data_IF_934010238630
#
_entry.id   IF_934010238630
#
_cell.length_a   1.000
_cell.length_b   1.000
_cell.length_c   1.000
_cell.angle_alpha   90.00
_cell.angle_beta   90.00
_cell.angle_gamma   90.00
#
_symmetry.space_group_name_H-M   'P 1'
#
loop_
_entity.id
_entity.type
_entity.pdbx_description
1 polymer ?
#
# COMPACT_ATOMS: atom_id res chain seq x y z
N UNK A 1 1.57 13.50 -28.14
CA UNK A 1 2.99 14.24 -27.64
C UNK A 1 2.76 15.62 -27.42
N UNK A 2 1.95 16.42 -27.35
CA UNK A 2 1.52 17.61 -27.32
C UNK A 2 1.24 17.92 -26.26
N UNK A 3 0.99 17.54 -25.24
CA UNK A 3 1.00 18.11 -23.66
C UNK A 3 2.15 17.47 -23.45
N UNK A 4 3.04 16.76 -23.19
CA UNK A 4 4.13 16.37 -22.49
C UNK A 4 5.30 17.41 -23.68
N UNK A 5 5.27 17.70 -24.58
CA UNK A 5 6.04 18.88 -24.94
C UNK A 5 5.35 20.53 -24.12
N UNK A 6 4.62 20.64 -23.94
CA UNK A 6 3.73 21.61 -23.31
C UNK A 6 4.26 21.62 -21.78
N UNK A 7 4.13 20.48 -21.11
CA UNK A 7 5.02 20.65 -20.08
C UNK A 7 6.00 20.44 -19.81
N UNK A 8 7.08 20.21 -20.73
CA UNK A 8 8.64 20.24 -20.65
C UNK A 8 8.80 22.25 -21.23
N UNK A 9 8.07 22.69 -21.99
CA UNK A 9 8.04 24.16 -22.08
C UNK A 9 7.70 25.23 -20.84
N UNK A 10 6.85 24.20 -20.28
CA UNK A 10 6.34 25.19 -19.15
C UNK A 10 7.17 25.40 -17.84
N UNK A 11 8.38 25.34 -18.13
CA UNK A 11 9.50 26.29 -17.01
C UNK A 11 9.34 24.94 -16.02
N UNK A 12 9.40 23.81 -16.26
CA UNK A 12 9.63 23.12 -14.81
C UNK A 12 11.36 22.53 -14.67
N UNK A 13 11.54 22.24 -13.92
CA UNK A 13 13.10 21.48 -13.52
C UNK A 13 13.10 20.60 -13.52
N UNK A 14 12.25 19.33 -13.38
CA UNK A 14 11.68 18.08 -13.28
C UNK A 14 10.49 17.55 -13.70
N UNK A 15 10.65 16.35 -14.39
CA UNK A 15 9.78 15.42 -14.46
C UNK A 15 9.53 14.19 -13.46
N UNK A 16 8.66 14.49 -12.72
CA UNK A 16 8.30 12.79 -12.15
C UNK A 16 7.10 11.97 -12.35
N UNK A 17 7.69 10.54 -13.45
CA UNK A 17 6.56 10.32 -13.46
C UNK A 17 6.07 8.84 -12.66
N UNK A 18 5.29 8.60 -12.33
CA UNK A 18 4.69 7.85 -10.82
C UNK A 18 4.02 6.19 -12.11
N UNK A 19 4.06 6.31 -13.00
CA UNK A 19 3.63 5.06 -13.92
C UNK A 19 4.68 4.62 -15.23
N UNK A 20 4.93 3.45 -15.55
CA UNK A 20 5.98 3.06 -16.81
C UNK A 20 5.67 3.73 -18.11
N UNK A 21 3.80 3.73 -18.25
CA UNK A 21 3.48 4.26 -19.27
C UNK A 21 4.04 6.10 -19.73
N UNK A 22 3.69 7.07 -18.99
CA UNK A 22 4.51 8.11 -19.02
C UNK A 22 5.70 7.91 -18.79
N UNK A 23 6.74 7.33 -18.51
CA UNK A 23 7.95 7.01 -18.45
C UNK A 23 8.33 6.86 -19.92
N UNK A 24 7.78 6.05 -20.23
CA UNK A 24 8.36 5.30 -22.25
C UNK A 24 7.80 6.71 -22.52
N UNK A 25 6.70 7.19 -22.14
CA UNK A 25 6.28 8.41 -23.39
C UNK A 25 7.61 9.64 -22.97
N UNK A 26 8.01 9.76 -22.18
CA UNK A 26 9.16 10.62 -21.95
C UNK A 26 10.11 10.50 -22.65
N UNK A 27 10.95 8.90 -22.55
CA UNK A 27 11.94 8.58 -23.11
C UNK A 27 11.84 8.46 -24.61
N UNK A 28 10.60 8.65 -25.20
CA UNK A 28 10.53 8.54 -26.81
C UNK A 28 10.65 10.05 -27.19
N UNK A 29 10.21 10.92 -25.85
CA UNK A 29 10.56 12.13 -26.42
C UNK A 29 11.53 12.87 -26.43
N UNK A 30 12.54 12.57 -25.61
CA UNK A 30 13.63 12.86 -24.92
C UNK A 30 14.90 12.35 -26.15
N UNK A 31 14.34 11.32 -26.89
CA UNK A 31 14.99 10.66 -27.93
C UNK A 31 15.16 10.69 -29.15
N UNK A 32 14.32 11.75 -29.61
CA UNK A 32 14.02 12.96 -30.42
C UNK A 32 14.32 14.28 -30.06
N UNK A 33 14.06 14.94 -28.64
CA UNK A 33 15.12 16.26 -28.72
C UNK A 33 14.98 16.19 -27.44
N UNK A 34 16.57 16.24 -27.06
CA UNK A 34 17.13 16.77 -25.86
C UNK A 34 16.36 17.15 -24.59
N UNK A 35 15.60 17.07 -23.67
CA UNK A 35 15.28 18.01 -22.66
C UNK A 35 15.70 18.77 -21.55
N UNK A 36 15.52 19.69 -21.37
CA UNK A 36 16.78 20.39 -20.60
C UNK A 36 16.36 20.30 -18.76
N UNK A 37 15.18 18.79 -18.01
CA UNK A 37 14.73 19.28 -17.14
C UNK A 37 14.87 17.59 -16.46
N UNK A 38 15.47 17.78 -15.11
CA UNK A 38 15.74 15.98 -14.75
C UNK A 38 14.55 14.99 -14.76
N UNK A 39 14.85 13.85 -15.28
CA UNK A 39 13.55 12.42 -15.03
C UNK A 39 13.50 12.01 -14.40
N UNK A 40 12.65 11.30 -14.01
CA UNK A 40 12.66 10.77 -12.59
C UNK A 40 11.06 9.77 -13.17
N UNK A 41 11.39 8.01 -12.62
CA UNK A 41 10.43 7.12 -12.66
C UNK A 41 10.22 6.66 -11.01
N UNK A 42 9.25 6.35 -10.36
CA UNK A 42 8.92 5.78 -9.24
C UNK A 42 8.33 4.54 -9.81
N UNK A 43 8.95 3.42 -9.22
CA UNK A 43 8.04 2.26 -9.58
C UNK A 43 7.27 2.63 -8.18
N UNK A 44 5.74 1.89 -8.42
CA UNK A 44 4.79 1.59 -7.33
C UNK A 44 4.59 0.03 -6.50
N UNK A 45 4.72 -0.70 -7.43
CA UNK A 45 4.79 -2.29 -7.08
C UNK A 45 6.30 -2.61 -6.58
N UNK A 46 6.70 -3.76 -5.47
CA UNK A 46 7.65 -4.63 -5.19
C UNK A 46 8.05 -5.76 -6.44
N UNK A 47 7.94 -4.89 -7.79
CA UNK A 47 9.01 -5.64 -8.57
C UNK A 47 9.04 -4.66 -9.87
N UNK A 48 9.83 -5.37 -11.26
CA UNK A 48 10.00 -4.46 -12.05
C UNK A 48 9.18 -4.98 -13.03
N UNK A 49 8.61 -3.18 -13.57
CA UNK A 49 7.44 -3.29 -14.49
C UNK A 49 7.75 -4.23 -15.77
N UNK A 50 7.07 -5.08 -16.54
CA UNK A 50 7.34 -5.30 -18.04
C UNK A 50 7.61 -4.25 -18.72
N UNK A 51 8.70 -4.37 -19.67
CA UNK A 51 9.19 -3.33 -20.30
C UNK A 51 10.18 -1.96 -19.62
N UNK A 52 10.38 -2.15 -18.51
CA UNK A 52 11.41 -1.45 -18.27
C UNK A 52 12.28 -0.94 -18.49
N UNK A 53 13.22 -2.00 -19.22
CA UNK A 53 14.41 -1.92 -20.36
C UNK A 53 14.44 -0.80 -21.25
N UNK A 54 13.43 -0.86 -21.97
CA UNK A 54 13.17 0.29 -22.29
C UNK A 54 12.92 2.12 -21.99
N UNK A 55 13.08 1.93 -20.89
CA UNK A 55 13.10 3.40 -20.33
C UNK A 55 14.35 3.82 -20.34
N UNK A 56 14.69 5.20 -20.64
CA UNK A 56 15.87 6.44 -20.25
C UNK A 56 15.25 7.39 -19.74
N UNK A 57 15.70 7.29 -17.97
CA UNK A 57 15.41 8.16 -17.67
C UNK A 57 16.78 8.65 -16.45
N UNK A 58 17.04 9.73 -15.86
CA UNK A 58 18.12 9.59 -14.98
C UNK A 58 18.17 8.98 -13.97
N UNK A 59 16.65 8.52 -13.03
CA UNK A 59 16.63 8.39 -11.67
C UNK A 59 15.50 7.00 -11.92
N UNK A 60 15.80 5.94 -11.70
CA UNK A 60 14.84 4.85 -11.42
C UNK A 60 14.67 5.11 -9.65
N UNK A 61 13.37 4.95 -8.93
CA UNK A 61 13.32 4.81 -7.71
C UNK A 61 12.67 3.31 -7.55
N UNK A 62 13.23 2.24 -6.63
CA UNK A 62 12.99 1.02 -7.15
C UNK A 62 12.19 0.88 -5.11
N UNK A 63 11.05 0.00 -4.75
CA UNK A 63 10.53 0.13 -3.59
C UNK A 63 11.68 -0.30 -2.39
N UNK A 64 12.91 -1.38 -2.70
CA UNK A 64 13.63 -2.02 -1.86
C UNK A 64 15.61 -2.34 -2.86
N UNK A 65 15.89 -2.23 -1.71
CA UNK A 65 17.22 -2.25 -1.80
C UNK A 65 17.62 -4.21 -2.62
N UNK A 66 16.66 -4.65 -1.73
CA UNK A 66 16.71 -6.39 -2.06
C UNK A 66 16.36 -6.52 -3.43
N UNK A 67 15.48 -5.72 -4.45
CA UNK A 67 14.74 -5.90 -5.86
C UNK A 67 15.89 -5.00 -6.50
N UNK A 68 17.05 -4.88 -6.30
CA UNK A 68 18.03 -4.39 -7.29
C UNK A 68 18.31 -5.35 -8.19
N UNK A 69 18.76 -6.47 -8.24
CA UNK A 69 18.89 -7.42 -9.23
C UNK A 69 18.18 -7.50 -10.16
N UNK A 70 16.82 -7.64 -9.53
CA UNK A 70 15.59 -8.05 -9.99
C UNK A 70 15.01 -6.58 -11.25
N UNK A 71 15.47 -5.68 -11.06
CA UNK A 71 15.62 -4.62 -12.06
C UNK A 71 16.94 -4.31 -12.91
N UNK A 72 17.87 -4.54 -12.71
CA UNK A 72 19.00 -4.63 -13.59
C UNK A 72 18.56 -5.62 -14.43
N UNK A 73 18.48 -6.98 -14.13
CA UNK A 73 18.39 -7.65 -14.87
C UNK A 73 16.87 -7.23 -15.71
N UNK A 74 16.18 -6.75 -15.66
CA UNK A 74 14.85 -6.40 -16.41
C UNK A 74 15.85 -5.19 -17.06
N UNK A 75 17.03 -4.97 -17.35
CA UNK A 75 17.16 -3.82 -18.11
C UNK A 75 17.43 -2.12 -17.87
N UNK A 76 17.15 -2.15 -16.64
CA UNK A 76 17.37 -0.63 -15.67
C UNK A 76 18.59 -0.48 -15.36
N UNK A 77 19.47 0.48 -15.72
CA UNK A 77 20.70 0.50 -15.99
C UNK A 77 21.45 0.91 -14.61
N UNK A 78 22.19 -0.11 -13.45
CA UNK A 78 22.50 0.13 -12.00
C UNK A 78 22.62 2.09 -11.50
N UNK A 79 22.97 2.45 -12.47
CA UNK A 79 23.70 4.11 -12.04
C UNK A 79 22.52 4.83 -11.71
N UNK A 80 21.50 4.26 -12.52
CA UNK A 80 19.85 5.11 -12.60
C UNK A 80 18.98 4.86 -10.84
N UNK A 81 19.70 3.63 -10.25
CA UNK A 81 18.66 3.05 -9.23
C UNK A 81 18.86 3.63 -8.01
N UNK A 82 17.30 4.18 -7.70
CA UNK A 82 17.59 4.92 -6.18
C UNK A 82 16.96 3.88 -5.37
N UNK A 83 17.23 2.78 -4.52
CA UNK A 83 16.37 2.26 -3.76
C UNK A 83 16.00 3.00 -2.15
N UNK A 84 14.86 3.52 -2.54
CA UNK A 84 14.35 4.62 -1.46
C UNK A 84 13.09 3.78 -1.17
N UNK A 85 12.64 2.81 -1.58
CA UNK A 85 10.76 2.83 -1.18
C UNK A 85 10.09 3.73 -1.77
N UNK A 86 8.41 3.24 -1.98
CA UNK A 86 7.33 4.17 -2.35
C UNK A 86 7.57 5.18 -1.51
N UNK A 87 6.93 6.15 -2.01
CA UNK A 87 6.46 7.80 -0.90
C UNK A 87 5.30 7.59 -0.56
N UNK A 88 5.25 7.52 0.35
CA UNK A 88 3.48 7.46 0.89
C UNK A 88 3.89 8.84 1.99
N UNK A 89 1.96 9.33 2.45
CA UNK A 89 1.73 10.80 3.11
C UNK A 89 2.93 10.76 4.46
N UNK A 90 3.45 11.96 4.85
CA UNK A 90 4.31 12.44 5.86
C UNK A 90 3.37 11.81 6.87
N UNK A 91 2.26 12.26 7.21
CA UNK A 91 0.87 11.95 8.57
C UNK A 91 1.64 10.22 8.65
N UNK A 92 1.80 9.29 8.06
CA UNK A 92 2.07 7.78 7.89
C UNK A 92 3.07 7.65 8.91
N UNK A 93 3.91 8.61 8.89
CA UNK A 93 5.52 7.88 9.56
C UNK A 93 5.41 8.32 11.17
N UNK A 94 4.40 9.20 11.32
CA UNK A 94 3.72 9.82 12.80
C UNK A 94 3.17 9.06 13.40
N UNK A 95 3.27 8.05 14.72
CA UNK A 95 2.30 6.72 15.25
C UNK A 95 1.70 7.41 16.31
N UNK A 96 0.13 7.71 16.16
CA UNK A 96 -0.30 7.26 17.89
C UNK A 96 -0.07 6.03 18.30
N UNK A 97 0.10 6.35 19.81
CA UNK A 97 -0.75 4.59 20.84
C UNK A 97 -1.42 4.12 20.38
N UNK A 98 -1.30 2.80 20.05
CA UNK A 98 -2.86 2.25 20.08
C UNK A 98 -4.11 2.72 20.36
N UNK A 99 -4.17 2.69 21.85
CA UNK A 99 -5.07 2.67 22.59
C UNK A 99 -5.93 4.28 22.90
N UNK A 100 -4.71 5.23 22.21
CA UNK A 100 -5.44 6.75 22.10
C UNK A 100 -5.95 7.10 20.59
N UNK A 101 -5.34 5.89 19.88
CA UNK A 101 -6.40 6.36 18.41
C UNK A 101 -7.43 5.18 18.28
N UNK A 102 -7.31 4.21 19.15
CA UNK A 102 -8.84 3.57 19.37
C UNK A 102 -9.74 4.50 19.86
N UNK A 103 -9.42 5.26 20.63
CA UNK A 103 -10.43 6.36 21.14
C UNK A 103 -10.58 7.13 20.12
N UNK A 104 -9.94 7.75 19.34
CA UNK A 104 -9.85 8.78 18.66
C UNK A 104 -10.84 8.43 17.30
N UNK A 105 -10.84 7.08 17.49
CA UNK A 105 -11.48 6.69 16.22
C UNK A 105 -13.31 6.14 16.88
N UNK A 106 -13.47 6.28 18.03
CA UNK A 106 -14.79 6.11 18.95
C UNK A 106 -14.73 4.14 19.14
N UNK A 107 -13.49 3.69 19.59
CA UNK A 107 -13.42 2.17 19.76
C UNK A 107 -13.14 2.32 21.00
N UNK A 108 -13.55 0.70 21.74
CA UNK A 108 -13.14 0.66 22.76
C UNK A 108 -11.15 -0.07 22.76
N UNK A 109 -10.60 0.95 23.89
CA UNK A 109 -9.37 0.54 23.76
C UNK A 109 -8.78 -0.73 24.04
N UNK A 110 -10.02 -1.47 24.73
CA UNK A 110 -9.38 -3.12 25.01
C UNK A 110 -9.83 -4.04 23.78
N UNK A 111 -10.76 -3.46 23.00
CA UNK A 111 -10.73 -4.20 22.30
C UNK A 111 -9.57 -4.44 20.85
N UNK A 112 -9.48 -5.83 20.57
CA UNK A 112 -9.12 -5.97 19.03
C UNK A 112 -9.32 -5.40 17.79
N UNK A 113 -8.59 -4.69 17.07
CA UNK A 113 -9.18 -4.12 15.74
C UNK A 113 -8.61 -4.50 14.95
N UNK A 114 -9.77 -4.79 13.89
CA UNK A 114 -9.07 -5.60 12.33
C UNK A 114 -9.74 -4.29 11.52
N UNK A 115 -8.76 -3.71 10.66
CA UNK A 115 -8.79 -2.79 9.52
C UNK A 115 -9.03 -3.13 8.15
N UNK A 116 -9.83 -3.27 7.06
CA UNK A 116 -10.45 -3.73 6.30
C UNK A 116 -10.29 -3.04 5.20
N UNK A 117 -9.33 -2.79 3.86
CA UNK A 117 -9.72 -1.76 3.14
C UNK A 117 -8.97 -2.05 1.68
N UNK A 118 -9.67 -2.62 0.47
CA UNK A 118 -8.89 -2.88 -0.95
C UNK A 118 -9.41 -2.21 -1.63
N UNK A 119 -8.55 -0.78 -1.75
CA UNK A 119 -8.10 0.13 -2.72
C UNK A 119 -9.33 0.81 -2.34
N UNK A 120 -9.03 1.92 -3.30
CA UNK A 120 -9.85 3.60 -3.42
C UNK A 120 -11.58 3.17 -4.30
N UNK A 121 -12.00 1.89 -4.80
CA UNK A 121 -13.02 1.30 -5.22
C UNK A 121 -13.52 0.59 -4.24
N UNK A 122 -13.21 0.01 -2.99
CA UNK A 122 -13.84 -0.74 -2.38
C UNK A 122 -14.30 -1.92 -3.29
N UNK A 123 -12.89 -2.68 -4.21
CA UNK A 123 -13.10 -3.89 -4.88
C UNK A 123 -12.77 -5.06 -3.71
N UNK A 124 -13.17 -6.04 -4.69
CA UNK A 124 -13.43 -7.65 -4.11
C UNK A 124 -14.17 -8.06 -3.39
N UNK A 125 -14.14 -9.47 -2.23
CA UNK A 125 -15.26 -10.06 -2.02
C UNK A 125 -15.41 -9.48 -0.70
N UNK A 126 -15.30 -8.13 -0.61
CA UNK A 126 -15.43 -7.32 0.75
C UNK A 126 -16.62 -7.99 1.81
N UNK A 127 -17.94 -7.75 1.12
CA UNK A 127 -18.80 -8.15 1.64
C UNK A 127 -18.93 -9.98 2.51
N UNK A 128 -18.22 -10.44 1.52
CA UNK A 128 -18.52 -11.96 2.29
C UNK A 128 -17.18 -12.60 3.09
N UNK A 129 -16.17 -11.24 2.88
CA UNK A 129 -14.92 -11.60 3.90
C UNK A 129 -15.56 -10.93 5.30
N UNK A 130 -16.37 -10.23 5.50
CA UNK A 130 -16.95 -8.83 6.46
C UNK A 130 -17.99 -10.14 6.84
N UNK A 131 -18.82 -11.33 6.06
CA UNK A 131 -20.02 -11.99 6.89
C UNK A 131 -19.32 -13.07 7.87
N UNK A 132 -17.87 -13.50 6.95
CA UNK A 132 -17.51 -14.93 7.78
C UNK A 132 -16.72 -13.88 8.88
N UNK A 133 -15.71 -12.99 8.78
CA UNK A 133 -15.69 -12.53 9.90
C UNK A 133 -16.39 -12.25 11.01
N UNK A 134 -17.73 -11.24 10.61
CA UNK A 134 -18.88 -11.22 11.58
C UNK A 134 -19.87 -12.42 12.29
N UNK A 135 -19.14 -13.50 11.95
CA UNK A 135 -19.87 -14.82 12.34
C UNK A 135 -18.66 -15.89 13.10
N UNK A 136 -17.51 -15.12 12.76
CA UNK A 136 -16.22 -16.19 13.79
C UNK A 136 -15.26 -14.86 14.85
N UNK A 137 -16.08 -13.78 14.65
CA UNK A 137 -14.81 -13.03 15.60
C UNK A 137 -15.55 -12.80 16.87
N UNK A 138 -15.14 -12.95 17.81
CA UNK A 138 -15.75 -12.29 19.73
C UNK A 138 -16.48 -10.99 19.41
N UNK A 139 -17.50 -10.60 20.24
CA UNK A 139 -17.87 -9.39 20.24
C UNK A 139 -16.82 -8.06 20.47
N UNK A 140 -15.51 -8.38 21.27
CA UNK A 140 -14.93 -7.86 21.92
C UNK A 140 -13.63 -7.75 20.47
N UNK A 141 -14.19 -8.04 19.53
CA UNK A 141 -13.11 -7.43 18.40
C UNK A 141 -13.75 -6.84 17.02
N UNK A 142 -13.57 -5.51 17.31
CA UNK A 142 -14.03 -4.53 15.79
C UNK A 142 -14.06 -4.89 14.75
N UNK A 143 -14.09 -4.62 13.65
CA UNK A 143 -14.02 -4.55 12.42
C UNK A 143 -14.40 -3.55 11.57
N UNK A 144 -13.43 -2.68 10.82
CA UNK A 144 -13.44 -1.31 10.17
C UNK A 144 -13.58 -2.04 8.74
N UNK A 145 -14.22 -1.12 8.02
CA UNK A 145 -14.66 -1.77 6.44
C UNK A 145 -14.76 -0.24 6.43
N UNK A 146 -13.68 -0.10 5.24
CA UNK A 146 -13.82 0.50 3.81
C UNK A 146 -14.29 1.06 3.04
N UNK A 147 -15.05 1.34 2.40
CA UNK A 147 -16.27 1.17 1.18
C UNK A 147 -15.37 2.30 0.24
N UNK A 148 -14.96 3.47 1.01
CA UNK A 148 -14.07 4.26 0.06
C UNK A 148 -15.03 4.93 -0.80
N UNK A 149 -15.16 5.25 -1.45
CA UNK A 149 -15.45 6.39 -2.93
C UNK A 149 -17.06 5.51 -3.23
N UNK A 150 -16.73 4.14 -3.12
CA UNK A 150 -18.09 3.26 -3.36
C UNK A 150 -19.54 3.73 -2.74
N UNK A 151 -19.98 4.57 -3.04
CA UNK A 151 -21.53 4.74 -2.30
C UNK A 151 -22.45 3.76 -2.17
N UNK A 152 -22.15 2.67 -3.31
CA UNK A 152 -23.19 1.77 -3.21
C UNK A 152 -23.40 0.61 -2.60
N UNK A 153 -22.04 0.05 -2.27
CA UNK A 153 -21.15 -0.71 -1.87
C UNK A 153 -21.38 -0.23 -0.13
N UNK A 154 -21.21 1.07 0.42
CA UNK A 154 -21.51 1.34 1.88
C UNK A 154 -22.75 1.41 2.27
N UNK A 155 -23.91 1.73 1.48
CA UNK A 155 -25.13 1.23 1.50
C UNK A 155 -25.47 -0.09 1.78
N UNK A 156 -24.97 -0.80 1.08
CA UNK A 156 -25.41 -2.60 1.16
C UNK A 156 -24.88 -2.84 2.20
N UNK A 157 -23.72 -2.60 2.40
CA UNK A 157 -22.53 -3.19 3.97
C UNK A 157 -23.33 -2.32 5.42
N UNK A 158 -23.90 -1.30 5.20
CA UNK A 158 -24.62 -0.46 6.32
C UNK A 158 -25.70 -1.60 6.63
N UNK A 159 -26.91 -1.78 5.89
CA UNK A 159 -27.85 -2.50 5.77
C UNK A 159 -27.84 -3.88 5.88
N UNK A 160 -26.57 -3.96 5.43
CA UNK A 160 -26.49 -5.77 6.08
C UNK A 160 -26.09 -6.52 7.13
N UNK A 161 -24.89 -4.91 7.70
CA UNK A 161 -24.41 -5.49 8.90
C UNK A 161 -25.27 -4.96 10.06
N UNK A 162 -25.99 -3.65 9.86
CA UNK A 162 -26.81 -3.03 10.52
C UNK A 162 -27.10 -3.82 12.39
N UNK A 163 -27.41 -4.75 12.16
CA UNK A 163 -27.55 -5.45 13.58
C UNK A 163 -26.06 -6.09 14.26
N UNK A 164 -25.06 -5.49 13.57
CA UNK A 164 -23.28 -6.62 14.04
C UNK A 164 -22.80 -5.21 15.22
N UNK A 165 -22.67 -4.90 16.24
CA UNK A 165 -22.18 -3.66 16.77
C UNK A 165 -20.85 -3.77 17.03
N UNK A 166 -19.92 -4.61 16.64
CA UNK A 166 -18.89 -4.83 16.12
C UNK A 166 -18.42 -4.39 15.05
N UNK A 167 -19.29 -4.56 13.72
CA UNK A 167 -19.01 -4.32 12.71
C UNK A 167 -19.16 -2.34 12.03
N UNK A 168 -17.86 -2.39 12.05
CA UNK A 168 -18.03 -0.25 11.82
C UNK A 168 -17.85 -0.12 10.21
N UNK A 169 -19.14 -0.20 9.62
CA UNK A 169 -18.80 0.16 7.82
C UNK A 169 -18.41 1.56 7.75
N UNK A 170 -17.37 2.07 6.88
CA UNK A 170 -17.34 3.45 6.74
C UNK A 170 -16.99 3.46 5.24
N UNK A 171 -17.16 5.19 4.89
CA UNK A 171 -17.16 5.26 3.43
C UNK A 171 -16.03 6.11 3.52
N UNK A 172 -15.79 6.99 2.38
CA UNK A 172 -14.07 7.50 2.73
C UNK A 172 -13.64 7.82 4.10
N UNK A 173 -12.52 7.59 4.07
CA UNK A 173 -11.75 8.31 5.72
C UNK A 173 -10.82 9.55 4.97
N UNK A 174 -10.70 10.48 5.94
CA UNK A 174 -9.67 11.72 5.80
C UNK A 174 -8.45 10.87 6.32
N UNK A 175 -8.58 10.70 7.55
CA UNK A 175 -8.00 10.15 8.58
C UNK A 175 -7.43 9.01 8.68
N UNK A 176 -6.75 8.32 7.22
CA UNK A 176 -6.19 6.98 7.23
C UNK A 176 -5.25 6.58 8.58
N UNK A 177 -4.51 7.86 8.66
CA UNK A 177 -3.22 7.12 9.62
C UNK A 177 -3.56 7.05 10.58
N UNK A 178 -4.75 7.63 11.88
CA UNK A 178 -4.94 7.62 13.05
C UNK A 178 -5.88 6.10 12.68
N UNK A 179 -6.66 5.57 11.91
CA UNK A 179 -7.02 4.97 11.45
C UNK A 179 -6.50 3.33 11.30
N UNK A 180 -5.37 3.24 10.92
CA UNK A 180 -4.05 2.23 10.81
C UNK A 180 -3.31 2.40 12.30
N UNK A 181 -3.16 3.62 12.83
CA UNK A 181 -2.73 3.65 14.51
C UNK A 181 -3.74 2.86 15.07
N UNK A 182 -4.74 2.96 15.00
CA UNK A 182 -5.99 1.98 15.88
C UNK A 182 -6.19 0.09 15.27
N UNK A 183 -5.34 0.30 14.67
CA UNK A 183 -5.65 -1.35 14.35
C UNK A 183 -4.69 -2.42 15.01
N UNK A 184 -5.05 -3.63 15.15
CA UNK A 184 -4.38 -4.44 15.89
C UNK A 184 -3.63 -5.43 14.25
N UNK A 185 -4.75 -5.61 13.31
CA UNK A 185 -4.39 -6.20 12.21
C UNK A 185 -5.55 -5.39 10.96
N UNK A 186 -4.39 -5.38 9.65
CA UNK A 186 -5.09 -4.88 8.41
C UNK A 186 -5.27 -5.81 7.30
N UNK A 187 -6.15 -6.39 7.15
CA UNK A 187 -7.08 -6.87 5.87
C UNK A 187 -6.98 -6.19 4.37
N UNK A 188 -6.03 -6.32 3.52
CA UNK A 188 -6.13 -5.69 2.18
C UNK A 188 -6.06 -6.18 1.28
N UNK A 189 -5.44 -5.91 0.01
CA UNK A 189 -4.83 -6.65 -1.50
C UNK A 189 -3.50 -6.26 -1.35
N UNK A 190 -3.15 -7.12 -2.25
CA UNK A 190 -1.73 -6.75 -1.94
C UNK A 190 -1.57 -5.80 -2.90
N UNK A 191 -2.14 -4.07 -2.97
CA UNK A 191 -1.08 -3.07 -3.87
C UNK A 191 -0.15 -2.66 -3.14
N UNK A 192 0.83 -2.20 -3.93
CA UNK A 192 1.67 -1.31 -3.61
C UNK A 192 1.89 -0.03 -2.19
N UNK A 193 1.09 1.10 -2.41
CA UNK A 193 0.91 1.76 -2.09
C UNK A 193 0.01 1.32 -0.34
N UNK A 194 -0.72 0.85 -0.30
CA UNK A 194 -1.18 0.10 0.83
C UNK A 194 -0.69 -0.50 2.08
N UNK A 195 0.05 -1.30 1.05
CA UNK A 195 1.23 -2.42 1.75
C UNK A 195 2.47 -1.66 2.17
N UNK A 196 2.89 -0.45 1.48
CA UNK A 196 3.94 0.22 2.08
C UNK A 196 3.36 1.35 3.21
N UNK A 197 2.11 1.60 3.36
CA UNK A 197 1.75 2.69 4.48
C UNK A 197 1.67 1.52 5.32
N UNK A 198 1.12 0.48 5.47
CA UNK A 198 1.10 -0.51 6.13
C UNK A 198 2.74 -1.25 7.48
N UNK A 199 3.84 -1.37 6.11
CA UNK A 199 4.75 -1.03 6.47
C UNK A 199 5.33 -0.30 7.52
N UNK A 200 5.23 1.13 6.72
CA UNK A 200 5.57 2.28 7.57
C UNK A 200 4.98 2.42 8.96
N UNK A 201 3.45 2.32 9.36
CA UNK A 201 3.02 1.91 10.48
C UNK A 201 3.45 0.85 11.19
N UNK A 202 4.00 -0.40 10.43
CA UNK A 202 4.55 -1.44 11.37
C UNK A 202 3.14 -2.24 11.63
N UNK A 203 2.13 -2.16 10.64
CA UNK A 203 0.60 -2.70 10.79
C UNK A 203 0.83 -4.17 9.95
N UNK A 204 0.87 -5.30 11.01
CA UNK A 204 0.71 -6.89 10.57
C UNK A 204 -0.64 -6.36 9.48
N UNK A 205 -0.22 -7.44 8.63
CA UNK A 205 -1.00 -7.40 7.19
C UNK A 205 -1.67 -9.32 7.05
N UNK A 206 -3.13 -8.91 6.54
CA UNK A 206 -3.28 -10.04 5.76
C UNK A 206 -3.73 -9.86 4.83
N UNK A 207 -3.39 -10.51 3.42
CA UNK A 207 -3.67 -10.14 1.93
C UNK A 207 -4.44 -11.18 1.30
N UNK A 208 -4.98 -10.64 0.44
CA UNK A 208 -6.52 -10.96 -0.12
C UNK A 208 -5.55 -10.95 -1.49
N UNK A 209 -5.23 -11.93 -2.60
CA UNK A 209 -5.17 -12.08 -3.81
C UNK A 209 -6.68 -12.11 -4.43
N UNK A 210 -7.05 -10.98 -5.30
CA UNK A 210 -8.12 -10.78 -5.99
C UNK A 210 -7.99 -10.75 -7.44
N UNK A 211 -6.96 -10.67 -7.72
CA UNK A 211 -6.55 -9.85 -8.97
C UNK A 211 -5.30 -10.89 -9.43
N UNK A 212 -4.77 -11.42 -10.34
CA UNK A 212 -3.29 -11.61 -10.51
C UNK A 212 -2.41 -10.85 -11.51
N UNK A 213 -1.48 -10.41 -11.33
CA UNK A 213 -0.66 -9.83 -12.60
C UNK A 213 0.48 -8.90 -11.41
N UNK A 214 0.47 -7.86 -11.54
CA UNK A 214 1.28 -7.18 -10.12
C UNK A 214 1.11 -7.61 -9.17
N UNK A 215 0.20 -7.69 -8.21
CA UNK A 215 -0.08 -8.35 -6.95
C UNK A 215 0.27 -8.65 -7.04
N UNK A 216 0.75 -10.10 -7.42
CA UNK A 216 1.32 -11.45 -6.90
C UNK A 216 2.59 -10.80 -6.24
N UNK A 217 3.83 -10.30 -6.94
CA UNK A 217 4.94 -10.10 -6.81
C UNK A 217 4.60 -9.20 -5.43
N UNK A 218 3.96 -8.09 -5.09
CA UNK A 218 4.01 -7.23 -3.70
C UNK A 218 3.49 -7.97 -2.88
N UNK A 219 2.54 -9.15 -3.15
CA UNK A 219 1.98 -10.12 -1.97
C UNK A 219 3.28 -10.95 -1.80
N UNK A 220 3.91 -11.47 -2.47
CA UNK A 220 5.44 -12.65 -2.53
C UNK A 220 6.07 -11.75 -1.56
N UNK A 221 6.64 -10.71 -1.98
CA UNK A 221 7.53 -9.77 -1.27
C UNK A 221 7.37 -9.59 0.49
N UNK A 222 5.88 -8.62 0.70
CA UNK A 222 5.62 -9.03 1.95
C UNK A 222 5.35 -10.17 2.99
N UNK A 223 4.83 -11.33 2.70
CA UNK A 223 5.22 -12.71 2.89
C UNK A 223 6.14 -12.94 3.35
N UNK A 224 7.28 -13.38 2.20
CA UNK A 224 9.10 -13.53 2.82
C UNK A 224 9.53 -13.20 3.50
N UNK A 225 8.97 -11.70 3.52
CA UNK A 225 9.66 -11.15 4.39
C UNK A 225 9.04 -10.90 5.94
N UNK A 226 7.88 -11.45 6.42
CA UNK A 226 7.20 -12.00 7.50
C UNK A 226 6.54 -10.51 7.87
N UNK A 227 6.11 -9.78 7.15
CA UNK A 227 4.78 -8.58 7.15
C UNK A 227 3.75 -9.09 7.17
N UNK A 228 3.55 -9.87 6.08
CA UNK A 228 2.18 -10.19 5.59
C UNK A 228 2.20 -12.25 5.79
N UNK A 229 0.76 -11.79 6.24
CA UNK A 229 0.14 -13.72 6.20
C UNK A 229 -0.67 -13.90 4.74
N UNK A 230 -1.24 -14.87 4.01
CA UNK A 230 -1.88 -14.63 2.85
C UNK A 230 -2.55 -16.32 3.04
N UNK A 231 -3.57 -16.71 2.24
CA UNK A 231 -4.74 -17.81 2.34
C UNK A 231 -5.55 -18.22 1.35
N UNK A 232 -5.66 -19.52 0.95
CA UNK A 232 -6.21 -20.11 -0.36
C UNK A 232 -7.96 -19.48 -0.68
N UNK A 233 -8.04 -19.41 0.53
CA UNK A 233 -9.60 -19.30 0.20
C UNK A 233 -10.12 -18.07 0.93
N UNK A 234 -11.43 -17.73 0.90
CA UNK A 234 -12.18 -16.48 1.80
C UNK A 234 -12.04 -17.41 3.08
N UNK A 235 -12.88 -18.33 3.52
CA UNK A 235 -12.93 -19.02 4.54
C UNK A 235 -11.10 -19.24 5.46
N UNK A 236 -10.64 -19.37 4.72
CA UNK A 236 -8.96 -19.64 5.96
C UNK A 236 -8.66 -18.29 6.14
N UNK A 237 -9.24 -17.13 4.94
CA UNK A 237 -8.78 -15.63 4.73
C UNK A 237 -9.17 -15.43 6.38
N UNK A 238 -10.64 -15.55 7.04
CA UNK A 238 -11.10 -14.88 7.74
C UNK A 238 -10.73 -15.66 9.04
N UNK A 239 -10.49 -17.26 8.87
CA UNK A 239 -9.78 -18.24 9.86
C UNK A 239 -8.21 -17.17 10.46
N UNK A 240 -7.84 -17.52 9.46
CA UNK A 240 -6.35 -16.83 9.43
C UNK A 240 -6.03 -15.55 10.21
N UNK A 241 -7.56 -14.43 9.92
CA UNK A 241 -7.90 -12.97 10.40
C UNK A 241 -7.53 -13.16 12.26
N UNK A 242 -8.55 -14.22 12.63
CA UNK A 242 -8.66 -14.61 13.97
C UNK A 242 -7.79 -15.13 14.90
N UNK A 243 -7.16 -16.09 14.09
CA UNK A 243 -6.00 -16.42 14.41
C UNK A 243 -4.80 -15.46 14.77
N UNK A 244 -4.50 -15.02 14.11
CA UNK A 244 -3.50 -13.52 14.10
C UNK A 244 -4.15 -12.62 14.98
N UNK A 245 -5.09 -12.28 15.23
CA UNK A 245 -6.01 -11.59 16.42
C UNK A 245 -5.98 -12.11 18.02
N UNK A 246 -5.86 -13.21 17.90
CA UNK A 246 -5.64 -13.92 19.32
C UNK A 246 -4.21 -13.97 19.64
N UNK A 247 -3.56 -13.99 18.43
CA UNK A 247 -2.13 -14.32 18.75
C UNK A 247 -1.36 -13.19 18.69
N UNK A 248 -0.66 -12.35 20.55
CA UNK A 248 0.12 -11.11 20.28
C UNK A 248 1.47 -11.41 19.69
N UNK A 249 1.95 -12.64 20.60
CA UNK A 249 3.50 -12.87 19.79
C UNK A 249 3.55 -12.77 18.28
N UNK A 250 3.11 -13.40 17.30
CA UNK A 250 3.31 -13.50 16.41
C UNK A 250 2.82 -12.10 15.71
N UNK A 251 1.95 -11.63 15.81
CA UNK A 251 1.73 -9.99 15.52
C UNK A 251 2.72 -9.03 15.47
N UNK A 252 3.61 -9.26 16.87
CA UNK A 252 4.52 -8.39 17.24
C UNK A 252 5.81 -9.35 16.55
N UNK A 253 6.42 -10.57 15.82
CA UNK A 253 6.99 -10.59 14.94
C UNK A 253 6.88 -10.02 13.71
N UNK A 254 5.53 -9.99 13.18
CA UNK A 254 5.32 -9.27 12.11
C UNK A 254 5.90 -7.86 11.67
N UNK A 255 5.37 -6.95 12.85
CA UNK A 255 5.55 -5.89 13.17
C UNK A 255 7.22 -5.53 12.99
N UNK A 256 8.04 -6.46 13.58
CA UNK A 256 9.12 -6.14 13.87
C UNK A 256 9.92 -6.21 12.21
N UNK A 257 9.30 -7.35 11.80
CA UNK A 257 9.98 -7.73 10.41
C UNK A 257 9.18 -6.52 8.97
N UNK A 258 8.03 -5.66 9.91
CA UNK A 258 7.51 -4.50 8.83
C UNK A 258 8.89 -3.52 8.95
N UNK A 259 8.56 -2.67 10.35
CA UNK A 259 9.60 -1.78 10.94
C UNK A 259 11.44 -1.83 10.47
N UNK A 260 11.65 -3.30 10.29
CA UNK A 260 12.69 -3.69 10.06
C UNK A 260 13.01 -3.15 8.45
N UNK A 261 12.12 -3.29 7.29
CA UNK A 261 12.08 -2.73 6.14
C UNK A 261 12.09 -1.36 5.91
N UNK A 262 10.63 -0.55 6.96
CA UNK A 262 10.73 0.94 7.15
C UNK A 262 12.32 1.75 6.91
N UNK A 263 12.37 2.41 5.43
CA UNK A 263 13.42 2.96 5.48
C UNK A 263 12.98 4.68 5.48
N UNK A 264 14.29 5.48 5.63
CA UNK A 264 13.33 7.27 5.31
C UNK A 264 12.55 7.34 4.79
N UNK A 265 11.71 8.50 4.76
CA UNK A 265 10.88 8.94 4.21
C UNK A 265 11.42 9.16 2.41
N UNK A 266 10.74 8.48 2.25
CA UNK A 266 10.99 8.25 0.65
C UNK A 266 10.73 9.13 -0.17
N UNK A 267 10.19 10.44 0.26
CA UNK A 267 9.71 11.14 -0.38
C UNK A 267 11.05 12.56 -0.33
N UNK A 268 11.49 12.32 1.23
CA UNK A 268 13.00 13.16 1.13
C UNK A 268 13.82 12.63 0.27
N UNK A 269 14.24 11.71 -0.21
CA UNK A 269 15.39 10.95 -0.66
C UNK A 269 15.30 11.43 -1.99
N UNK A 270 13.88 11.13 -2.75
CA UNK A 270 13.43 11.88 -4.31
C UNK A 270 13.70 13.44 -4.18
N UNK A 271 13.30 13.91 -3.16
CA UNK A 271 13.74 15.28 -3.30
C UNK A 271 14.80 15.69 -3.30
N UNK A 272 15.93 14.89 -2.50
CA UNK A 272 17.25 15.63 -2.68
C UNK A 272 18.17 14.97 -4.00
N UNK A 273 17.81 13.60 -4.26
CA UNK A 273 18.13 13.37 -5.88
C UNK A 273 17.75 14.26 -6.93
N UNK A 274 16.29 15.27 -6.50
CA UNK A 274 16.03 15.92 -7.80
C UNK A 274 16.80 17.83 -7.69
N UNK A 275 17.15 17.79 -6.15
CA UNK A 275 17.81 19.42 -5.63
C UNK A 275 19.49 19.23 -6.21
N UNK A 276 19.76 18.04 -6.02
CA UNK A 276 21.44 17.88 -5.92
C UNK A 276 22.01 17.20 -7.76
#
# INVERSE_FOLDING_TARGET
SDVYKRQVQGGYDAVVCVHLFPALMLTFIQRQQPLPVRTMFIATDYTASPSCDRMQLDTCVIPDASLRAEFEKNGVRPETILPCGIPVREELYTCLPNREAKLAVGLEPSHRHLVMMTGSMGCGPMERITELLANSLPPEYDVTVACSSNRQLLRRMERRFADKPNIHIRGFISNVSVLMDSADLFLTKPGGISTTEAMVKGLPMVLVNVVGGCETPNLNFFVSHGGAATAGTLEDIAALCRELLENDEERLIMRQSLLAMKQIPAAQAICDRLEG
#
